data_IF_753658002542
#
_entry.id   IF_753658002542
#
_cell.length_a   1.000
_cell.length_b   1.000
_cell.length_c   1.000
_cell.angle_alpha   90.00
_cell.angle_beta   90.00
_cell.angle_gamma   90.00
#
_symmetry.space_group_name_H-M   'P 1'
#
loop_
_entity.id
_entity.type
_entity.pdbx_description
1 polymer ?
#
# COMPACT_ATOMS: atom_id res chain seq x y z
N UNK A 1 -14.69 -16.93 -6.01
CA UNK A 1 -14.06 -16.44 -6.72
C UNK A 1 -13.90 -15.11 -6.55
N UNK A 2 -14.70 -14.11 -6.72
CA UNK A 2 -14.59 -13.01 -6.49
C UNK A 2 -14.09 -12.63 -4.98
N UNK A 3 -15.43 -12.81 -3.87
CA UNK A 3 -14.75 -12.39 -2.65
C UNK A 3 -13.23 -13.41 -2.12
N UNK A 4 -12.61 -13.79 -2.99
CA UNK A 4 -11.24 -14.06 -2.53
C UNK A 4 -10.19 -13.59 -3.35
N UNK A 5 -10.47 -12.65 -4.16
CA UNK A 5 -9.87 -11.69 -5.06
C UNK A 5 -10.25 -10.19 -4.36
N UNK A 6 -11.75 -9.57 -4.00
CA UNK A 6 -11.88 -8.76 -3.23
C UNK A 6 -11.02 -8.67 -1.68
N UNK A 7 -10.70 -9.41 -1.53
CA UNK A 7 -10.49 -9.63 -0.07
C UNK A 7 -8.53 -9.59 -0.31
N UNK A 8 -8.46 -10.71 -0.90
CA UNK A 8 -6.93 -9.97 -1.60
C UNK A 8 -6.38 -8.50 -1.71
N UNK A 9 -7.37 -8.59 -2.73
CA UNK A 9 -7.34 -6.42 -2.70
C UNK A 9 -7.04 -5.39 -1.36
N UNK A 10 -8.57 -5.72 -0.38
CA UNK A 10 -8.37 -4.91 0.27
C UNK A 10 -7.36 -5.54 1.41
N UNK A 11 -7.33 -6.54 1.59
CA UNK A 11 -5.53 -6.83 2.51
C UNK A 11 -4.29 -5.91 2.03
N UNK A 12 -4.39 -6.23 0.81
CA UNK A 12 -2.83 -5.54 0.76
C UNK A 12 -3.02 -4.46 0.00
N UNK A 13 -4.35 -3.45 0.45
CA UNK A 13 -4.18 -2.10 0.01
C UNK A 13 -3.97 -1.76 1.15
N UNK A 14 -5.21 -1.78 2.38
CA UNK A 14 -4.81 -1.72 3.82
C UNK A 14 -3.04 -2.09 4.08
N UNK A 15 -2.41 -3.19 3.84
CA UNK A 15 -1.27 -3.34 3.96
C UNK A 15 -0.08 -2.23 3.39
N UNK A 16 -0.18 -2.00 2.24
CA UNK A 16 0.26 -1.20 1.00
C UNK A 16 0.39 0.30 2.02
N UNK A 17 -1.21 0.89 2.32
CA UNK A 17 -0.99 2.11 2.97
C UNK A 17 -0.13 2.14 4.23
N UNK A 18 -0.29 1.12 5.20
CA UNK A 18 0.29 0.76 5.76
C UNK A 18 1.74 0.79 5.73
N UNK A 19 2.02 0.43 5.35
CA UNK A 19 3.85 0.14 4.59
C UNK A 19 3.94 1.60 4.45
N UNK A 20 3.38 2.29 3.02
CA UNK A 20 3.73 3.87 2.55
C UNK A 20 3.43 5.20 3.67
N UNK A 21 2.97 4.34 4.57
CA UNK A 21 2.85 5.66 5.69
C UNK A 21 4.43 5.62 6.99
N UNK A 22 5.30 4.52 6.69
CA UNK A 22 6.22 4.72 7.25
C UNK A 22 7.12 4.84 6.26
N UNK A 23 7.11 5.12 4.88
CA UNK A 23 8.19 5.19 3.66
C UNK A 23 8.12 6.35 3.03
N UNK A 24 7.08 6.70 3.16
CA UNK A 24 6.81 8.31 2.03
C UNK A 24 6.96 9.73 3.48
N UNK A 25 8.06 10.45 2.56
CA UNK A 25 8.33 11.07 3.63
C UNK A 25 7.27 12.36 3.68
N UNK A 26 6.82 12.65 4.74
CA UNK A 26 6.02 13.96 4.96
C UNK A 26 6.64 15.27 5.33
N UNK A 27 7.76 15.45 5.85
CA UNK A 27 8.74 16.23 5.56
C UNK A 27 9.85 16.29 4.83
N UNK A 28 10.15 17.41 4.54
CA UNK A 28 11.78 17.82 4.54
C UNK A 28 12.60 18.38 5.29
N UNK A 29 13.80 18.22 5.47
CA UNK A 29 14.54 18.39 6.72
C UNK A 29 15.78 19.73 5.79
N UNK A 30 15.69 20.91 5.86
CA UNK A 30 17.17 21.30 5.27
C UNK A 30 18.11 21.49 5.95
N UNK A 31 19.17 20.66 5.98
CA UNK A 31 20.18 21.39 6.71
C UNK A 31 21.09 22.65 6.35
N UNK A 32 21.08 23.00 7.49
CA UNK A 32 21.84 24.49 6.82
C UNK A 32 22.38 24.73 8.57
N UNK A 33 22.40 26.47 8.25
CA UNK A 33 22.97 26.76 9.91
C UNK A 33 21.83 26.87 10.54
N UNK A 34 20.44 26.94 10.31
CA UNK A 34 19.10 26.81 11.51
C UNK A 34 18.81 25.47 10.32
N UNK A 35 18.24 24.81 11.09
CA UNK A 35 17.48 23.43 10.82
C UNK A 35 16.10 24.03 10.82
N UNK A 36 15.79 23.90 9.09
CA UNK A 36 14.47 24.61 8.45
C UNK A 36 13.63 23.03 7.95
N UNK A 37 12.70 23.05 8.96
CA UNK A 37 11.45 21.82 8.58
C UNK A 37 10.89 21.86 7.83
N UNK A 38 10.56 21.93 6.53
CA UNK A 38 9.42 22.31 5.55
C UNK A 38 8.38 21.28 5.76
N UNK A 39 7.53 21.02 6.00
CA UNK A 39 6.36 20.24 5.79
C UNK A 39 5.66 19.78 4.42
N UNK A 40 5.51 19.30 3.17
CA UNK A 40 5.22 18.70 2.49
C UNK A 40 3.74 18.89 2.36
N UNK A 41 3.09 19.30 1.17
CA UNK A 41 1.51 19.51 1.10
C UNK A 41 1.27 18.24 1.33
N UNK A 42 -0.24 18.61 1.49
CA UNK A 42 -1.26 16.86 1.98
C UNK A 42 -0.96 16.21 0.94
N UNK A 43 -1.13 17.02 -0.78
CA UNK A 43 -1.43 16.29 -1.88
C UNK A 43 0.35 15.28 -2.02
N UNK A 44 1.12 16.01 -2.01
CA UNK A 44 2.75 15.62 -2.31
C UNK A 44 2.47 13.98 -1.22
N UNK A 45 2.34 14.00 -0.02
CA UNK A 45 2.22 13.00 0.91
C UNK A 45 0.89 11.78 0.09
N UNK A 46 0.09 12.25 -0.31
CA UNK A 46 -1.11 11.29 -0.11
C UNK A 46 -0.67 10.34 -1.66
N UNK A 47 -0.54 11.28 -2.63
CA UNK A 47 -0.12 10.78 -3.71
C UNK A 47 0.64 9.67 -4.22
N UNK A 48 1.71 9.42 -3.48
CA UNK A 48 2.69 8.58 -3.26
C UNK A 48 2.29 7.66 -2.58
N UNK A 49 1.61 8.05 -1.19
CA UNK A 49 1.09 7.08 -0.49
C UNK A 49 0.18 5.77 -1.04
N UNK A 50 -0.95 6.76 -1.89
CA UNK A 50 -2.06 5.84 -2.35
C UNK A 50 -1.26 4.91 -3.16
N UNK A 51 -0.07 5.38 -4.33
CA UNK A 51 0.49 4.82 -5.55
C UNK A 51 0.63 3.36 -5.00
N UNK A 52 1.85 3.26 -3.65
CA UNK A 52 2.15 2.22 -2.74
C UNK A 52 0.97 1.37 -2.56
N UNK A 53 -0.24 1.84 -1.71
CA UNK A 53 -1.00 0.85 -1.78
C UNK A 53 -1.84 0.43 -2.49
N UNK A 54 -2.28 0.98 -4.13
CA UNK A 54 -2.65 0.48 -5.14
C UNK A 54 -1.55 -0.71 -5.61
N UNK A 55 -0.45 -0.48 -5.75
CA UNK A 55 0.22 -1.81 -5.93
C UNK A 55 0.40 -3.05 -5.36
N UNK A 56 0.36 -2.84 -3.80
CA UNK A 56 0.41 -3.51 -3.23
C UNK A 56 -0.94 -4.65 -2.73
N UNK A 57 -2.14 -3.04 -3.21
CA UNK A 57 -3.04 -4.55 -3.10
C UNK A 57 -3.09 -5.03 -4.59
N UNK A 58 -2.79 -4.84 -5.70
CA UNK A 58 -2.66 -5.46 -7.09
C UNK A 58 -2.11 -6.78 -7.01
N UNK A 59 -0.89 -6.77 -5.84
CA UNK A 59 -0.12 -8.11 -5.07
C UNK A 59 -1.08 -9.16 -4.87
N UNK A 60 -1.76 -8.62 -3.47
CA UNK A 60 -2.76 -8.96 -3.01
C UNK A 60 -4.05 -9.72 -3.65
N UNK A 61 -3.74 -9.16 -4.94
CA UNK A 61 -5.23 -9.54 -5.69
C UNK A 61 -4.68 -10.83 -6.43
N UNK A 62 -3.71 -10.66 -6.63
CA UNK A 62 -2.83 -12.34 -6.86
C UNK A 62 -2.60 -13.14 -6.25
N UNK A 63 -2.27 -12.44 -4.81
CA UNK A 63 -2.22 -13.66 -3.46
C UNK A 63 -3.88 -13.95 -3.35
N UNK A 64 -4.56 -13.69 -3.22
CA UNK A 64 -5.67 -13.75 -3.39
C UNK A 64 -6.37 -14.83 -4.45
N UNK A 65 -6.20 -14.46 -5.49
CA UNK A 65 -6.37 -15.49 -7.12
C UNK A 65 -5.90 -17.16 -6.61
N UNK A 66 -4.36 -16.88 -5.81
CA UNK A 66 -3.89 -18.47 -5.91
C UNK A 66 -3.91 -19.27 -4.79
N UNK A 67 -5.14 -17.98 -3.77
CA UNK A 67 -5.42 -19.08 -2.09
C UNK A 67 -6.81 -19.55 -2.87
N UNK A 68 -7.79 -18.74 -3.74
CA UNK A 68 -8.83 -19.01 -4.44
C UNK A 68 -8.25 -20.50 -5.36
N UNK A 69 -7.58 -20.49 -6.03
CA UNK A 69 -7.05 -21.97 -7.02
C UNK A 69 -6.64 -22.89 -6.07
N UNK A 70 -5.66 -22.63 -4.89
CA UNK A 70 -5.34 -23.64 -3.94
C UNK A 70 -6.88 -24.37 -3.27
N UNK A 71 -7.62 -23.69 -2.67
CA UNK A 71 -8.82 -24.08 -2.17
C UNK A 71 -9.59 -25.19 -2.76
N UNK A 72 -9.99 -24.47 -3.54
CA UNK A 72 -10.84 -25.24 -4.97
C UNK A 72 -9.90 -26.18 -5.11
N UNK A 73 -8.82 -26.85 -5.28
CA UNK A 73 -8.21 -27.87 -5.00
C UNK A 73 -7.99 -28.64 -4.32
N UNK A 74 -8.37 -28.32 -2.98
CA UNK A 74 -7.89 -29.14 -1.90
C UNK A 74 -9.67 -29.86 -1.77
N UNK A 75 -10.46 -29.15 -1.79
CA UNK A 75 -11.86 -29.87 -1.62
C UNK A 75 -12.67 -30.29 -2.43
N UNK A 76 -12.29 -30.26 -3.70
CA UNK A 76 -12.56 -30.67 -5.11
C UNK A 76 -11.82 -32.51 -5.36
#
# INVERSE_FOLDING_TARGET
>A
MLKFIEKGFLYGFILGISLGLFTVPYKEVVVGDLEETNYLDLSDFIIPLLRIGVVIALIGTVIGFFFYQYRKKTLG
#
